data_IF_571758517890
#
_entry.id   IF_571758517890
#
_cell.length_a   1.000
_cell.length_b   1.000
_cell.length_c   1.000
_cell.angle_alpha   90.00
_cell.angle_beta   90.00
_cell.angle_gamma   90.00
#
_symmetry.space_group_name_H-M   'P 1'
#
loop_
_entity.id
_entity.type
_entity.pdbx_description
1 polymer ?
#
# COMPACT_ATOMS: atom_id res chain seq x y z
N UNK A 1 -35.50 33.01 -11.37
CA UNK A 1 -34.33 32.92 -12.33
C UNK A 1 -33.00 31.85 -11.21
N UNK A 2 -33.02 30.59 -12.20
CA UNK A 2 -31.93 29.37 -11.07
C UNK A 2 -30.83 30.34 -10.90
N UNK A 3 -30.48 30.10 -9.58
CA UNK A 3 -28.98 30.87 -9.36
C UNK A 3 -27.72 30.01 -9.50
N UNK A 4 -26.87 30.51 -10.23
CA UNK A 4 -25.94 29.90 -11.00
C UNK A 4 -24.33 30.05 -9.72
N UNK A 5 -23.32 29.39 -9.89
CA UNK A 5 -22.13 29.02 -9.02
C UNK A 5 -21.20 28.84 -9.69
N UNK A 6 -20.01 29.82 -9.23
CA UNK A 6 -18.64 30.00 -9.87
C UNK A 6 -17.91 28.30 -9.09
N UNK A 7 -17.34 27.79 -10.16
CA UNK A 7 -16.44 26.67 -9.54
C UNK A 7 -16.23 26.64 -8.12
N UNK A 8 -15.69 28.38 -7.64
CA UNK A 8 -15.28 28.65 -6.81
C UNK A 8 -16.28 28.07 -5.15
N UNK A 9 -17.12 29.01 -5.27
CA UNK A 9 -18.26 29.00 -4.86
C UNK A 9 -18.88 27.70 -4.68
N UNK A 10 -18.86 26.60 -5.52
CA UNK A 10 -18.96 25.52 -5.51
C UNK A 10 -17.94 24.75 -4.60
N UNK A 11 -16.92 24.52 -4.73
CA UNK A 11 -16.15 24.18 -3.99
C UNK A 11 -16.52 24.10 -2.38
N UNK A 12 -16.42 25.77 -2.10
CA UNK A 12 -16.21 26.44 -0.96
C UNK A 12 -17.74 25.64 -0.15
N UNK A 13 -18.81 24.89 -1.07
CA UNK A 13 -19.89 24.24 -0.14
C UNK A 13 -19.63 23.14 0.18
N UNK A 14 -18.97 22.69 -0.84
CA UNK A 14 -18.30 20.68 -0.53
C UNK A 14 -16.99 20.52 0.15
N UNK A 15 -16.36 21.73 0.89
CA UNK A 15 -14.84 21.74 0.95
C UNK A 15 -14.16 20.95 0.10
N UNK A 16 -14.34 20.80 -1.08
CA UNK A 16 -13.35 20.60 -2.08
C UNK A 16 -12.41 21.32 -2.67
N UNK A 17 -11.74 20.90 -3.38
CA UNK A 17 -10.80 21.79 -4.39
C UNK A 17 -11.73 22.49 -5.75
N UNK A 18 -10.97 23.49 -5.99
CA UNK A 18 -11.54 24.65 -7.14
C UNK A 18 -11.24 23.18 -8.82
N UNK A 19 -10.17 22.85 -8.83
CA UNK A 19 -9.84 21.86 -9.33
C UNK A 19 -10.99 20.18 -9.44
N UNK A 20 -10.64 19.88 -8.00
CA UNK A 20 -11.99 18.71 -8.53
C UNK A 20 -13.71 19.14 -8.59
N UNK A 21 -13.93 20.08 -8.53
CA UNK A 21 -15.19 20.69 -9.39
C UNK A 21 -14.85 20.55 -10.89
N UNK A 22 -13.54 21.09 -11.55
CA UNK A 22 -13.37 21.32 -12.81
C UNK A 22 -13.10 19.49 -13.18
N UNK A 23 -12.80 18.80 -12.02
CA UNK A 23 -12.81 17.11 -12.77
C UNK A 23 -14.14 16.54 -12.69
N UNK A 24 -15.23 16.66 -11.55
CA UNK A 24 -16.74 16.17 -11.64
C UNK A 24 -17.09 16.83 -12.91
N UNK A 25 -17.07 18.07 -13.37
CA UNK A 25 -17.29 18.55 -14.90
C UNK A 25 -17.22 17.66 -16.04
N UNK A 26 -15.92 17.89 -16.12
CA UNK A 26 -15.15 16.54 -17.23
C UNK A 26 -15.91 15.76 -17.28
N UNK A 27 -16.02 14.76 -16.43
CA UNK A 27 -16.42 13.69 -16.18
C UNK A 27 -17.93 13.04 -16.36
N UNK A 28 -19.19 14.37 -16.25
CA UNK A 28 -20.20 14.49 -16.34
C UNK A 28 -20.98 14.82 -15.13
N UNK A 29 -20.38 14.37 -14.55
CA UNK A 29 -20.54 14.33 -13.04
C UNK A 29 -21.71 15.35 -12.16
N UNK A 30 -21.55 16.05 -12.99
CA UNK A 30 -22.08 17.62 -12.39
C UNK A 30 -22.02 18.59 -13.97
N UNK A 31 -22.76 19.34 -14.61
CA UNK A 31 -23.09 20.06 -15.34
C UNK A 31 -23.01 21.48 -15.42
N UNK A 32 -21.98 21.52 -16.30
CA UNK A 32 -21.88 23.45 -16.43
C UNK A 32 -23.37 24.08 -17.30
N UNK A 33 -23.78 25.32 -16.83
CA UNK A 33 -24.37 26.19 -17.85
C UNK A 33 -23.24 26.03 -19.43
N UNK A 34 -24.22 25.83 -20.79
CA UNK A 34 -23.62 25.94 -21.74
C UNK A 34 -23.53 27.49 -22.20
N UNK A 35 -22.70 28.17 -22.91
CA UNK A 35 -22.25 28.92 -23.76
C UNK A 35 -22.40 30.45 -22.84
N UNK A 36 -22.09 30.34 -21.47
CA UNK A 36 -22.02 31.63 -20.63
C UNK A 36 -20.60 32.39 -20.55
N UNK A 37 -19.54 32.48 -21.38
CA UNK A 37 -18.68 32.77 -21.33
C UNK A 37 -17.25 31.99 -20.99
N UNK A 38 -16.06 32.65 -20.51
CA UNK A 38 -15.00 32.08 -19.90
C UNK A 38 -15.31 31.32 -18.85
N UNK A 39 -15.96 31.68 -17.80
CA UNK A 39 -15.88 31.67 -16.75
C UNK A 39 -17.15 30.20 -16.30
N UNK A 40 -16.38 29.35 -15.84
CA UNK A 40 -17.47 27.97 -16.01
C UNK A 40 -18.53 28.35 -14.82
N UNK A 41 -20.23 28.04 -14.92
CA UNK A 41 -21.01 28.22 -14.13
C UNK A 41 -21.48 27.25 -14.12
N UNK A 42 -22.20 26.68 -12.69
CA UNK A 42 -22.53 25.17 -12.27
C UNK A 42 -24.30 25.78 -11.73
N UNK A 43 -25.15 25.26 -12.17
CA UNK A 43 -26.79 25.17 -11.76
C UNK A 43 -26.78 24.98 -10.20
N UNK A 44 -27.63 25.92 -9.73
CA UNK A 44 -28.00 25.44 -8.47
C UNK A 44 -29.00 23.87 -7.94
N UNK A 45 -29.35 23.32 -9.44
CA UNK A 45 -30.13 22.01 -9.43
C UNK A 45 -28.92 21.11 -8.97
N UNK A 46 -27.43 21.05 -9.42
CA UNK A 46 -26.18 20.36 -9.55
C UNK A 46 -25.63 20.29 -8.06
N UNK A 47 -26.08 21.52 -7.30
CA UNK A 47 -25.79 21.42 -5.95
C UNK A 47 -26.50 20.50 -5.20
N UNK A 48 -27.43 20.66 -5.10
CA UNK A 48 -28.80 19.74 -4.36
C UNK A 48 -28.68 18.16 -5.09
N UNK A 49 -28.34 17.94 -5.92
CA UNK A 49 -28.27 16.33 -6.84
C UNK A 49 -26.75 16.15 -6.00
N UNK A 50 -25.39 17.24 -5.55
CA UNK A 50 -24.25 16.95 -5.27
C UNK A 50 -24.46 16.50 -3.76
N UNK A 51 -25.78 17.46 -2.85
CA UNK A 51 -26.09 17.24 -1.52
C UNK A 51 -26.71 15.99 -1.15
N UNK A 52 -27.78 15.35 -2.07
CA UNK A 52 -28.48 14.13 -1.87
C UNK A 52 -27.69 12.57 -2.50
N UNK A 53 -26.09 12.97 -3.22
CA UNK A 53 -25.50 12.10 -3.63
C UNK A 53 -23.93 12.49 -2.65
N UNK A 54 -23.61 13.07 -1.46
CA UNK A 54 -22.45 13.91 -1.23
C UNK A 54 -21.84 11.93 -0.51
N UNK A 55 -22.72 11.62 -0.15
CA UNK A 55 -21.86 10.09 0.15
C UNK A 55 -21.46 9.60 -0.96
N UNK A 56 -21.54 9.87 -2.34
CA UNK A 56 -21.46 8.77 -2.98
C UNK A 56 -20.57 9.58 -4.70
N UNK A 57 -20.33 10.62 -4.37
CA UNK A 57 -19.88 11.98 -5.48
C UNK A 57 -18.31 12.07 -5.16
N UNK A 58 -17.85 11.62 -3.96
CA UNK A 58 -16.15 11.93 -4.07
C UNK A 58 -15.17 10.46 -3.72
N UNK A 59 -15.95 9.28 -4.40
CA UNK A 59 -15.50 8.01 -4.09
C UNK A 59 -16.49 6.91 -4.94
N UNK A 60 -15.82 5.99 -5.54
CA UNK A 60 -17.05 4.65 -5.43
C UNK A 60 -17.22 3.80 -4.64
N UNK A 61 -18.99 3.89 -4.00
CA UNK A 61 -18.88 2.98 -3.04
C UNK A 61 -19.12 1.53 -2.85
N UNK A 62 -18.83 0.96 -4.04
CA UNK A 62 -18.45 -0.26 -3.53
C UNK A 62 -16.70 -0.59 -3.90
N UNK A 63 -15.96 0.52 -3.56
CA UNK A 63 -14.29 0.12 -3.53
C UNK A 63 -14.23 1.40 -2.32
N UNK A 64 -15.32 2.47 -1.85
CA UNK A 64 -14.51 3.48 -0.53
C UNK A 64 -15.46 3.44 0.03
N UNK A 65 -15.37 3.71 1.56
CA UNK A 65 -16.13 3.35 2.47
C UNK A 65 -15.91 5.04 3.57
N UNK A 66 -17.30 5.78 3.68
CA UNK A 66 -16.86 6.61 4.66
C UNK A 66 -17.05 6.24 6.05
N UNK A 67 -15.77 6.26 6.77
CA UNK A 67 -15.72 6.31 8.52
C UNK A 67 -16.10 7.47 8.88
N UNK A 68 -16.99 7.79 9.39
CA UNK A 68 -17.58 8.92 10.23
C UNK A 68 -16.59 8.80 11.47
N UNK A 69 -16.18 10.00 11.92
CA UNK A 69 -15.68 10.41 13.39
C UNK A 69 -16.47 11.65 13.82
N UNK A 70 -15.76 11.70 15.48
CA UNK A 70 -16.19 13.09 15.97
C UNK A 70 -15.37 14.53 15.48
N UNK A 71 -14.18 13.67 14.23
CA UNK A 71 -13.40 14.48 14.06
C UNK A 71 -13.41 15.31 12.50
N UNK A 72 -13.82 14.22 11.76
CA UNK A 72 -14.58 14.45 10.60
C UNK A 72 -15.06 13.06 9.68
N UNK A 73 -15.07 13.11 8.50
CA UNK A 73 -15.54 11.78 7.81
C UNK A 73 -14.13 11.21 7.34
N UNK A 74 -13.83 10.14 7.30
CA UNK A 74 -12.28 9.92 6.54
C UNK A 74 -12.82 8.48 5.67
N UNK A 75 -12.72 8.76 4.60
CA UNK A 75 -12.45 7.62 3.26
C UNK A 75 -11.49 6.61 3.43
N UNK A 76 -11.85 5.47 3.49
CA UNK A 76 -10.95 4.31 3.26
C UNK A 76 -11.19 3.62 2.51
N UNK A 77 -10.14 2.33 1.85
CA UNK A 77 -10.17 1.53 1.00
C UNK A 77 -11.17 0.31 1.56
N UNK A 78 -12.39 0.09 0.84
CA UNK A 78 -12.95 -1.15 1.09
C UNK A 78 -11.92 -2.38 1.40
N UNK A 79 -12.20 -3.37 2.38
CA UNK A 79 -11.07 -4.30 2.44
C UNK A 79 -10.10 -4.11 2.61
N UNK A 80 -9.56 -2.72 2.87
CA UNK A 80 -7.67 -2.53 3.64
C UNK A 80 -7.75 -1.87 4.31
N UNK A 81 -6.78 -1.90 5.28
CA UNK A 81 -6.63 -0.87 6.64
C UNK A 81 -5.48 0.15 5.92
N UNK A 82 -5.93 1.34 4.62
CA UNK A 82 -5.82 2.46 4.23
C UNK A 82 -6.94 3.27 4.15
N UNK A 83 -6.39 4.92 4.92
CA UNK A 83 -7.19 5.39 4.88
C UNK A 83 -6.69 7.31 4.33
N UNK A 84 -7.47 7.75 3.43
CA UNK A 84 -7.11 8.70 2.65
C UNK A 84 -6.51 9.89 3.51
N UNK A 85 -4.63 10.12 3.21
CA UNK A 85 -4.17 10.59 4.42
C UNK A 85 -4.82 12.09 4.68
N UNK A 86 -5.05 12.92 3.41
CA UNK A 86 -5.83 14.17 3.25
C UNK A 86 -7.03 14.02 3.92
N UNK A 87 -7.82 13.60 4.25
CA UNK A 87 -9.11 13.55 5.18
C UNK A 87 -8.69 13.53 6.73
N UNK A 88 -7.54 12.68 7.04
CA UNK A 88 -7.32 12.34 8.19
C UNK A 88 -6.16 13.95 8.79
N UNK A 89 -5.46 14.28 7.82
CA UNK A 89 -4.97 15.87 8.41
C UNK A 89 -5.75 17.06 8.73
N UNK A 90 -6.81 16.61 7.38
CA UNK A 90 -7.96 17.63 7.83
C UNK A 90 -8.59 17.59 9.12
N UNK A 91 -9.03 16.38 9.56
CA UNK A 91 -10.07 15.98 10.25
C UNK A 91 -8.76 16.08 11.84
N UNK A 92 -7.38 16.28 11.88
CA UNK A 92 -6.65 16.19 13.21
C UNK A 92 -6.11 17.82 12.87
N UNK A 93 -6.99 18.60 12.45
CA UNK A 93 -6.25 20.22 12.12
C UNK A 93 -4.63 19.76 11.87
N UNK A 94 -4.04 19.25 11.29
CA UNK A 94 -2.42 19.41 10.91
C UNK A 94 -2.34 20.15 9.79
N UNK A 95 -1.55 21.16 9.23
CA UNK A 95 -1.42 21.68 8.46
C UNK A 95 -0.73 21.15 6.73
N UNK A 96 0.09 19.95 7.21
CA UNK A 96 0.25 19.23 6.07
C UNK A 96 0.23 18.04 6.11
N UNK A 97 0.25 16.87 5.15
CA UNK A 97 0.57 15.56 5.11
C UNK A 97 1.48 15.52 5.21
N UNK A 98 2.74 16.25 5.12
CA UNK A 98 4.39 16.00 5.08
C UNK A 98 4.52 15.91 6.50
N UNK A 99 3.93 16.72 7.58
CA UNK A 99 4.35 16.49 8.94
C UNK A 99 4.12 15.43 9.82
N UNK A 100 3.02 14.66 9.44
CA UNK A 100 2.64 12.96 9.77
C UNK A 100 3.90 12.22 8.59
N UNK A 101 4.13 12.17 7.61
CA UNK A 101 5.04 11.36 7.21
C UNK A 101 6.51 11.39 8.02
N UNK A 102 6.98 13.04 8.11
CA UNK A 102 8.23 12.84 8.69
C UNK A 102 8.15 12.75 10.12
N UNK A 103 7.37 12.33 10.62
CA UNK A 103 6.81 11.49 12.29
C UNK A 103 6.99 10.07 12.69
N UNK A 104 6.30 9.50 11.05
CA UNK A 104 5.97 8.17 11.37
C UNK A 104 7.21 7.49 10.38
N UNK A 105 7.49 7.99 9.38
CA UNK A 105 8.31 7.72 8.17
C UNK A 105 7.30 6.92 6.99
N UNK A 106 8.03 6.76 5.76
CA UNK A 106 7.33 6.41 4.63
C UNK A 106 6.44 4.65 4.64
N UNK A 107 6.57 4.06 5.62
CA UNK A 107 6.55 2.54 5.67
C UNK A 107 4.77 2.06 6.17
N UNK A 108 3.99 3.51 6.71
CA UNK A 108 2.91 3.44 6.74
C UNK A 108 2.43 3.97 5.72
N UNK A 109 2.58 4.47 4.89
CA UNK A 109 2.00 5.75 3.99
C UNK A 109 2.43 4.68 2.67
N UNK A 110 0.90 4.82 1.71
CA UNK A 110 0.97 4.38 0.40
C UNK A 110 0.74 5.56 -0.58
N UNK A 111 1.45 5.35 -1.86
CA UNK A 111 0.57 6.08 -2.60
C UNK A 111 -0.36 5.87 -3.98
N UNK A 112 -1.13 6.17 -4.39
CA UNK A 112 -2.11 5.67 -5.36
C UNK A 112 -1.86 6.75 -6.57
N UNK A 113 -1.18 6.39 -7.52
CA UNK A 113 -0.70 7.28 -9.01
C UNK A 113 -2.34 7.75 -9.46
N UNK A 114 -2.13 9.09 -10.50
CA UNK A 114 -3.78 9.67 -10.58
C UNK A 114 -5.02 8.36 -10.82
N UNK A 115 -4.33 7.53 -12.05
CA UNK A 115 -5.17 6.30 -12.25
C UNK A 115 -6.11 5.37 -11.30
N UNK A 116 -4.92 5.06 -10.48
CA UNK A 116 -5.81 4.51 -9.27
C UNK A 116 -6.43 4.82 -8.28
N UNK A 117 -6.18 5.95 -8.25
CA UNK A 117 -7.44 7.20 -7.48
C UNK A 117 -7.93 6.89 -8.55
N UNK A 118 -8.30 7.21 -9.56
CA UNK A 118 -9.39 7.36 -10.61
C UNK A 118 -10.45 5.99 -10.61
N UNK A 119 -10.04 5.16 -10.64
CA UNK A 119 -10.58 3.66 -10.54
C UNK A 119 -10.95 3.08 -8.94
N UNK A 120 -10.88 4.34 -8.15
CA UNK A 120 -11.45 4.25 -7.07
C UNK A 120 -12.81 5.71 -6.77
N UNK A 121 -12.83 6.24 -7.83
CA UNK A 121 -13.35 7.27 -8.05
C UNK A 121 -13.19 8.72 -6.79
N UNK A 122 -11.95 8.80 -6.72
CA UNK A 122 -11.21 9.49 -5.99
C UNK A 122 -10.37 10.62 -6.30
N UNK A 123 -10.94 11.44 -6.21
CA UNK A 123 -9.74 12.95 -6.63
C UNK A 123 -8.23 12.95 -6.29
N UNK A 124 -7.68 12.98 -7.18
CA UNK A 124 -5.99 12.92 -7.23
C UNK A 124 -5.56 14.36 -8.20
N UNK A 125 -4.83 14.77 -7.62
CA UNK A 125 -3.85 15.72 -8.16
C UNK A 125 -2.92 15.15 -8.90
N UNK A 126 -1.69 16.07 -9.72
CA UNK A 126 -0.74 15.29 -10.80
C UNK A 126 0.14 14.41 -10.27
N UNK A 127 0.22 14.39 -8.82
CA UNK A 127 0.77 13.91 -7.95
C UNK A 127 0.53 12.42 -7.46
N UNK A 128 -1.16 11.93 -7.62
CA UNK A 128 -1.88 11.68 -7.07
C UNK A 128 -2.33 11.31 -5.75
N UNK A 129 -2.44 10.36 -4.73
CA UNK A 129 -3.05 11.14 -3.62
C UNK A 129 -2.56 9.77 -2.44
N UNK A 130 -2.18 10.36 -1.70
CA UNK A 130 -1.50 9.60 -0.13
C UNK A 130 -2.81 8.55 0.28
N UNK A 131 -2.52 7.92 0.73
CA UNK A 131 -2.95 6.98 2.01
C UNK A 131 -2.50 6.66 3.15
N UNK A 132 -2.37 6.38 4.33
CA UNK A 132 -2.09 5.94 5.39
C UNK A 132 -2.64 4.53 6.04
N UNK A 133 -1.67 3.94 6.78
CA UNK A 133 -2.93 2.67 7.44
C UNK A 133 -2.73 3.49 9.01
N UNK A 134 -3.86 2.53 9.42
CA UNK A 134 -4.17 2.79 11.11
C UNK A 134 -3.20 2.80 12.10
N UNK A 135 -2.57 1.45 11.84
CA UNK A 135 -0.77 1.69 12.29
C UNK A 135 0.03 3.26 12.42
N UNK A 136 0.18 3.49 11.22
CA UNK A 136 0.51 4.87 11.16
C UNK A 136 0.03 5.76 11.30
N UNK A 137 -1.49 6.32 11.59
CA UNK A 137 -2.06 7.27 12.49
C UNK A 137 -1.77 7.15 14.24
N UNK A 138 -1.38 6.03 14.21
CA UNK A 138 -1.40 5.27 16.01
C UNK A 138 0.12 5.81 16.46
N UNK A 139 1.09 5.54 15.58
CA UNK A 139 2.57 6.02 15.63
C UNK A 139 2.57 7.62 15.77
N UNK A 140 1.92 8.56 14.59
CA UNK A 140 1.76 9.34 15.02
C UNK A 140 1.37 10.14 16.27
N UNK A 141 -0.06 9.40 16.93
CA UNK A 141 -0.58 9.66 17.67
C UNK A 141 0.31 9.88 19.24
N UNK A 142 1.09 9.05 19.23
CA UNK A 142 2.23 8.89 20.28
C UNK A 142 3.33 9.42 20.17
N UNK A 143 3.53 10.90 18.96
CA UNK A 143 4.51 11.13 18.91
C UNK A 143 3.84 12.84 19.01
N UNK A 144 2.70 13.42 18.47
CA UNK A 144 2.03 14.50 18.95
C UNK A 144 1.65 15.24 19.97
N UNK A 145 1.54 16.49 20.09
CA UNK A 145 0.87 17.05 21.28
C UNK A 145 -0.32 16.91 22.02
N UNK A 146 -1.13 16.40 21.05
CA UNK A 146 -2.74 16.42 21.15
C UNK A 146 -3.10 14.77 21.56
N UNK A 147 -2.29 13.94 22.08
CA UNK A 147 -2.10 12.71 21.64
C UNK A 147 -3.90 11.97 22.33
N UNK A 148 -4.32 12.11 23.58
CA UNK A 148 -5.86 11.70 23.85
C UNK A 148 -7.07 12.20 22.94
N UNK A 149 -6.94 13.09 21.70
CA UNK A 149 -7.60 13.53 20.75
C UNK A 149 -7.41 12.03 19.84
N UNK A 150 -5.94 12.35 19.30
CA UNK A 150 -5.58 11.14 17.98
C UNK A 150 -5.95 9.92 18.52
N UNK A 151 -5.59 9.09 20.05
CA UNK A 151 -5.95 8.05 20.40
C UNK A 151 -7.28 7.66 20.31
N UNK A 152 -8.55 8.65 20.48
CA UNK A 152 -10.11 8.68 20.71
C UNK A 152 -10.65 8.44 18.81
N UNK A 153 -9.88 9.45 18.15
CA UNK A 153 -10.09 9.48 16.63
C UNK A 153 -10.09 8.19 16.24
N UNK A 154 -8.56 7.45 16.79
CA UNK A 154 -8.23 6.53 15.99
C UNK A 154 -9.47 5.31 16.43
N UNK A 155 -10.08 5.42 17.77
CA UNK A 155 -10.60 4.17 18.43
C UNK A 155 -11.99 4.43 17.86
N UNK A 156 -12.43 5.33 17.52
CA UNK A 156 -13.47 5.52 16.30
C UNK A 156 -13.68 5.18 14.94
N UNK A 157 -12.20 5.43 14.71
CA UNK A 157 -11.57 5.16 13.13
C UNK A 157 -12.12 3.45 12.82
N UNK A 158 -11.51 2.72 14.05
CA UNK A 158 -11.17 1.50 14.09
C UNK A 158 -12.86 0.66 14.05
N UNK A 159 -13.53 1.35 15.20
CA UNK A 159 -14.72 0.76 15.49
C UNK A 159 -15.70 0.95 14.69
N UNK A 160 -15.44 1.98 13.95
CA UNK A 160 -16.86 2.49 13.09
C UNK A 160 -16.44 2.02 11.32
N UNK A 161 -15.37 1.74 11.25
CA UNK A 161 -14.83 0.56 9.91
C UNK A 161 -14.83 -0.94 10.50
N UNK A 162 -15.46 -1.35 11.44
CA UNK A 162 -15.87 -2.34 11.34
C UNK A 162 -17.58 -2.91 11.84
N UNK A 163 -18.56 -1.80 11.52
CA UNK A 163 -19.47 -1.33 12.60
C UNK A 163 -21.14 -2.55 11.42
N UNK A 164 -21.77 -3.37 11.63
CA UNK A 164 -22.39 -4.41 10.66
C UNK A 164 -23.59 -3.60 10.48
N UNK A 165 -24.00 -4.03 9.12
CA UNK A 165 -25.12 -3.69 8.50
C UNK A 165 -25.26 -4.99 7.44
N UNK A 166 -26.80 -5.72 8.03
CA UNK A 166 -27.07 -6.76 7.89
C UNK A 166 -27.26 -7.41 6.18
N UNK A 167 -27.36 -8.47 6.39
CA UNK A 167 -28.27 -9.75 5.29
C UNK A 167 -28.67 -9.43 3.78
N UNK A 168 -27.87 -9.35 3.07
CA UNK A 168 -28.85 -10.81 2.11
C UNK A 168 -27.95 -11.98 1.31
N UNK A 169 -28.67 -13.32 1.56
CA UNK A 169 -27.72 -14.88 1.50
C UNK A 169 -26.68 -15.07 1.05
N UNK A 170 -26.23 -16.47 1.46
CA UNK A 170 -25.01 -16.53 1.06
C UNK A 170 -25.06 -17.25 0.03
N UNK A 171 -24.32 -16.15 -0.74
CA UNK A 171 -23.07 -16.21 -2.04
C UNK A 171 -22.16 -16.88 -1.53
N UNK A 172 -21.28 -17.96 -2.30
CA UNK A 172 -20.41 -18.72 -2.04
C UNK A 172 -19.37 -17.49 -2.27
N UNK A 173 -18.54 -16.58 -1.40
CA UNK A 173 -17.72 -15.29 -1.56
C UNK A 173 -16.42 -16.33 -1.56
N UNK A 174 -15.93 -16.80 -2.53
CA UNK A 174 -14.29 -17.20 -2.45
C UNK A 174 -13.85 -15.63 -1.90
N UNK A 175 -13.21 -15.66 -0.12
CA UNK A 175 -12.23 -15.22 -0.06
C UNK A 175 -11.50 -14.38 -0.40
N UNK A 176 -11.42 -12.68 -1.12
CA UNK A 176 -10.21 -12.17 -1.89
C UNK A 176 -9.75 -11.94 -0.32
N UNK A 177 -8.61 -12.47 0.03
CA UNK A 177 -7.65 -12.64 0.68
C UNK A 177 -7.33 -10.99 0.99
N UNK A 178 -7.14 -10.30 1.86
CA UNK A 178 -6.08 -9.07 2.17
C UNK A 178 -5.02 -9.56 1.81
N UNK A 179 -4.39 -9.06 0.95
CA UNK A 179 -3.14 -9.49 0.27
C UNK A 179 -1.82 -9.22 1.66
N UNK A 180 -1.85 -10.29 2.21
CA UNK A 180 -0.29 -10.93 2.33
C UNK A 180 0.59 -10.73 1.71
N UNK A 181 1.45 -9.58 1.50
CA UNK A 181 2.59 -9.35 0.81
C UNK A 181 3.61 -10.15 1.24
N UNK A 182 3.81 -11.31 0.90
CA UNK A 182 5.25 -11.67 1.43
C UNK A 182 6.12 -11.67 0.45
N UNK A 183 7.36 -11.13 0.97
CA UNK A 183 8.20 -11.00 -0.16
C UNK A 183 9.48 -11.49 0.04
N UNK A 184 10.21 -12.34 -0.78
CA UNK A 184 11.24 -13.01 -0.68
C UNK A 184 12.45 -12.53 -1.80
N UNK A 185 14.02 -12.45 -1.74
CA UNK A 185 15.24 -12.29 -2.05
C UNK A 185 15.64 -13.99 -2.26
N UNK A 186 15.74 -13.58 -3.74
CA UNK A 186 16.27 -15.15 -4.24
C UNK A 186 17.58 -14.64 -4.82
N UNK A 187 18.54 -15.63 -5.13
CA UNK A 187 20.00 -15.16 -5.55
C UNK A 187 20.04 -16.05 -6.73
N UNK A 188 20.34 -15.31 -7.81
CA UNK A 188 20.18 -16.17 -8.87
C UNK A 188 21.70 -15.67 -9.64
N UNK A 189 23.33 -16.26 -9.94
CA UNK A 189 24.68 -16.09 -9.47
C UNK A 189 24.86 -14.87 -8.97
N UNK A 190 24.50 -14.27 -8.12
CA UNK A 190 24.86 -13.83 -6.95
C UNK A 190 24.47 -12.61 -7.29
N UNK A 191 23.36 -12.08 -8.27
CA UNK A 191 22.14 -11.02 -7.97
C UNK A 191 21.26 -11.37 -7.35
N UNK A 192 20.76 -10.59 -6.86
CA UNK A 192 19.32 -10.54 -6.10
C UNK A 192 18.28 -10.35 -6.71
N UNK A 193 17.19 -10.77 -6.73
CA UNK A 193 16.05 -11.01 -7.21
C UNK A 193 14.91 -10.89 -6.75
N UNK A 194 14.23 -9.62 -6.39
CA UNK A 194 12.84 -9.95 -5.19
C UNK A 194 12.25 -10.50 -6.27
N UNK A 195 11.34 -11.01 -5.11
CA UNK A 195 10.09 -11.90 -5.79
C UNK A 195 8.94 -12.25 -4.31
N UNK A 196 7.42 -11.43 -4.60
CA UNK A 196 6.72 -11.48 -4.14
C UNK A 196 5.44 -11.52 -4.57
N UNK A 197 4.73 -12.13 -3.55
CA UNK A 197 3.48 -12.97 -3.58
C UNK A 197 2.28 -12.06 -3.36
N UNK A 198 1.58 -11.85 -4.35
CA UNK A 198 0.12 -10.86 -4.16
C UNK A 198 -1.33 -11.86 -4.74
N UNK A 199 -1.99 -12.18 -3.99
CA UNK A 199 -3.36 -12.80 -4.19
C UNK A 199 -2.80 -14.04 -4.64
N UNK A 200 -2.10 -15.06 -4.25
CA UNK A 200 -2.03 -16.11 -4.65
C UNK A 200 -0.91 -16.37 -5.97
N UNK A 201 -0.96 -14.82 -7.12
CA UNK A 201 0.41 -15.18 -7.62
C UNK A 201 1.60 -14.42 -7.48
N UNK A 202 2.69 -15.30 -8.22
CA UNK A 202 3.85 -14.75 -8.05
C UNK A 202 4.69 -13.98 -8.87
N UNK A 203 4.87 -12.84 -8.05
CA UNK A 203 5.60 -11.48 -9.06
C UNK A 203 6.79 -11.58 -8.74
N UNK A 204 7.68 -11.38 -10.16
CA UNK A 204 9.17 -11.02 -10.05
C UNK A 204 9.26 -9.45 -10.25
N UNK A 205 10.43 -8.68 -9.56
CA UNK A 205 10.76 -7.48 -9.46
C UNK A 205 11.46 -7.08 -10.78
N UNK A 206 10.89 -5.98 -11.35
CA UNK A 206 11.65 -5.97 -12.95
C UNK A 206 13.01 -5.57 -12.76
N UNK A 207 13.62 -4.69 -12.62
CA UNK A 207 15.13 -4.33 -12.11
C UNK A 207 15.58 -5.00 -11.78
N UNK A 208 15.68 -5.45 -10.96
CA UNK A 208 16.21 -6.69 -9.95
C UNK A 208 16.50 -7.83 -10.95
N UNK A 209 15.07 -8.51 -11.72
CA UNK A 209 15.55 -9.23 -12.62
C UNK A 209 16.44 -9.24 -13.69
N UNK A 210 15.97 -7.60 -14.24
CA UNK A 210 16.71 -7.12 -15.42
C UNK A 210 18.31 -6.93 -15.21
N UNK A 211 19.01 -7.16 -13.57
CA UNK A 211 20.34 -7.00 -13.44
C UNK A 211 20.73 -8.54 -13.52
N UNK A 212 19.74 -9.53 -13.10
CA UNK A 212 20.12 -11.13 -13.02
C UNK A 212 20.01 -11.85 -14.59
N UNK A 213 19.23 -10.83 -15.07
CA UNK A 213 19.23 -11.25 -16.92
C UNK A 213 21.30 -10.32 -16.95
N UNK A 214 21.70 -9.62 -16.74
CA UNK A 214 22.94 -9.00 -16.90
C UNK A 214 23.19 -7.74 -17.51
N UNK A 215 21.27 -6.89 -17.58
CA UNK A 215 21.32 -5.14 -17.56
C UNK A 215 21.55 -4.72 -16.98
N UNK A 216 22.91 -4.87 -16.62
CA UNK A 216 23.84 -4.19 -15.40
C UNK A 216 24.54 -3.00 -15.98
N UNK A 217 24.74 -2.02 -15.15
CA UNK A 217 25.87 -0.02 -15.39
C UNK A 217 26.96 -0.72 -13.67
N UNK A 218 27.70 -0.44 -14.34
CA UNK A 218 28.62 -0.18 -13.34
C UNK A 218 29.52 1.21 -13.49
N UNK A 219 29.15 1.91 -11.87
CA UNK A 219 29.61 3.35 -11.51
C UNK A 219 31.11 3.38 -11.71
N UNK A 220 31.59 4.44 -11.59
CA UNK A 220 33.48 4.80 -11.20
C UNK A 220 33.38 4.16 -10.04
N UNK A 221 32.62 3.72 -9.05
CA UNK A 221 33.13 2.90 -7.42
C UNK A 221 32.69 1.38 -7.53
N UNK A 222 32.54 1.11 -8.83
CA UNK A 222 32.57 -0.05 -9.05
C UNK A 222 31.11 -0.53 -8.83
N UNK A 223 29.78 0.03 -7.99
CA UNK A 223 28.46 -0.65 -7.64
C UNK A 223 27.83 -0.91 -8.97
N UNK A 224 27.23 -1.64 -9.13
CA UNK A 224 26.08 -2.18 -9.69
C UNK A 224 24.91 -1.88 -9.86
N UNK A 225 24.61 -1.27 -11.12
CA UNK A 225 22.93 -0.63 -10.83
C UNK A 225 22.25 -1.34 -12.24
N UNK A 226 20.63 -1.27 -11.90
CA UNK A 226 19.93 -1.96 -13.66
C UNK A 226 19.90 -0.81 -14.61
N UNK A 227 20.36 -1.00 -15.56
CA UNK A 227 20.58 -0.50 -17.43
C UNK A 227 19.40 -0.14 -17.45
N UNK A 228 18.34 0.90 -16.48
CA UNK A 228 16.93 0.88 -16.76
C UNK A 228 16.86 1.27 -18.24
N UNK A 229 17.38 2.40 -18.98
CA UNK A 229 16.80 2.28 -20.36
C UNK A 229 16.79 1.12 -21.35
N UNK A 230 17.76 0.25 -21.07
CA UNK A 230 17.17 -1.55 -22.14
C UNK A 230 16.34 -1.91 -21.40
N UNK A 231 16.67 -2.08 -19.95
CA UNK A 231 15.00 -3.13 -18.99
C UNK A 231 13.99 -2.32 -20.23
N UNK A 232 13.42 -0.72 -19.60
CA UNK A 232 11.90 -0.11 -20.13
C UNK A 232 11.59 -0.89 -21.23
N UNK A 233 12.94 -0.39 -22.12
CA UNK A 233 13.09 -0.57 -24.01
C UNK A 233 12.46 -2.05 -24.22
N UNK A 234 12.78 -2.87 -23.77
CA UNK A 234 12.73 -4.13 -24.00
C UNK A 234 11.15 -4.48 -23.42
N UNK A 235 10.80 -3.93 -22.61
CA UNK A 235 9.19 -3.88 -21.73
C UNK A 235 8.81 -3.80 -23.01
N UNK A 236 9.04 -2.30 -23.00
CA UNK A 236 7.88 -1.53 -24.35
C UNK A 236 8.16 -2.82 -25.59
N UNK A 237 8.87 -2.97 -26.22
CA UNK A 237 9.11 -3.76 -27.35
C UNK A 237 8.41 -5.39 -27.34
N UNK A 238 7.91 -5.75 -26.02
CA UNK A 238 7.24 -6.71 -25.25
C UNK A 238 5.86 -6.57 -25.50
N UNK A 239 5.81 -5.43 -25.47
CA UNK A 239 3.91 -5.15 -25.57
C UNK A 239 3.59 -5.18 -23.79
N UNK A 240 4.55 -5.70 -22.81
CA UNK A 240 4.34 -5.45 -21.23
C UNK A 240 3.99 -4.67 -20.70
N UNK A 241 2.60 -4.61 -19.74
CA UNK A 241 2.70 -3.83 -19.01
C UNK A 241 2.54 -4.08 -17.18
N UNK A 242 3.90 -3.95 -16.65
CA UNK A 242 3.72 -3.84 -15.67
C UNK A 242 3.44 -3.93 -14.22
N UNK A 243 2.90 -4.73 -13.77
CA UNK A 243 2.14 -4.90 -12.25
C UNK A 243 2.75 -3.78 -11.49
N UNK A 244 1.94 -2.50 -10.83
CA UNK A 244 2.82 -1.50 -9.75
C UNK A 244 2.18 -2.10 -8.90
N UNK A 245 3.25 -2.36 -7.55
CA UNK A 245 3.22 -2.69 -6.33
C UNK A 245 4.52 -1.93 -5.54
N UNK A 246 3.54 -0.76 -4.29
CA UNK A 246 4.50 0.10 -3.50
C UNK A 246 5.48 0.65 -4.18
N UNK A 247 5.24 0.74 -5.48
CA UNK A 247 5.73 1.88 -6.00
C UNK A 247 6.92 1.19 -7.01
N UNK A 248 7.42 0.20 -7.07
CA UNK A 248 7.87 -0.80 -7.84
C UNK A 248 6.98 -1.66 -8.90
N UNK A 249 8.19 -2.16 -10.00
CA UNK A 249 7.23 -2.51 -11.39
C UNK A 249 7.65 -3.85 -10.97
N UNK A 250 6.57 -4.84 -11.22
CA UNK A 250 6.51 -6.28 -11.19
C UNK A 250 6.20 -7.17 -12.22
N UNK A 251 6.35 -8.58 -12.76
CA UNK A 251 6.36 -9.17 -14.06
C UNK A 251 5.45 -10.35 -13.18
N UNK A 252 4.55 -11.14 -14.01
CA UNK A 252 3.73 -12.11 -13.48
C UNK A 252 4.99 -13.28 -14.67
N UNK A 253 4.69 -14.51 -14.27
CA UNK A 253 5.34 -15.50 -14.76
C UNK A 253 5.29 -15.40 -16.17
N UNK A 254 4.22 -15.31 -16.87
CA UNK A 254 4.20 -15.03 -18.59
C UNK A 254 5.31 -13.65 -18.92
N UNK A 255 4.57 -12.40 -18.63
CA UNK A 255 5.60 -11.28 -18.35
C UNK A 255 7.01 -11.57 -18.54
N UNK A 256 7.57 -12.76 -17.33
CA UNK A 256 9.04 -12.75 -17.42
C UNK A 256 9.15 -13.66 -18.56
N UNK A 257 8.80 -14.43 -18.86
CA UNK A 257 9.23 -15.02 -20.09
C UNK A 257 9.42 -14.43 -21.18
N UNK A 258 8.11 -13.53 -21.34
CA UNK A 258 8.31 -12.16 -22.46
C UNK A 258 9.32 -11.83 -22.38
N UNK A 259 9.20 -10.69 -21.45
CA UNK A 259 10.70 -10.19 -21.04
C UNK A 259 12.38 -10.87 -21.36
N UNK A 260 12.22 -11.85 -21.42
CA UNK A 260 13.70 -13.08 -21.33
C UNK A 260 13.58 -13.09 -22.81
N UNK A 261 12.66 -13.49 -23.81
CA UNK A 261 12.45 -13.18 -25.06
C UNK A 261 13.12 -12.27 -26.07
N UNK A 262 12.66 -10.82 -25.30
CA UNK A 262 12.80 -9.46 -25.61
C UNK A 262 14.51 -9.32 -25.16
N UNK A 263 15.50 -9.47 -23.87
CA UNK A 263 16.49 -9.13 -23.35
C UNK A 263 17.60 -9.99 -24.23
N UNK A 264 16.97 -11.73 -25.42
CA UNK A 264 18.42 -11.87 -25.75
C UNK A 264 19.80 -11.91 -24.96
N UNK A 265 19.72 -12.12 -23.58
CA UNK A 265 20.98 -12.47 -22.97
C UNK A 265 21.59 -13.84 -23.26
N UNK A 266 22.74 -14.05 -22.68
CA UNK A 266 23.18 -15.26 -22.67
C UNK A 266 22.98 -16.06 -21.26
N UNK A 267 22.11 -15.00 -20.29
CA UNK A 267 21.77 -14.99 -18.87
C UNK A 267 20.10 -15.63 -18.64
N UNK A 268 19.73 -15.23 -20.29
CA UNK A 268 17.94 -15.55 -19.88
C UNK A 268 17.61 -17.00 -19.91
N UNK A 269 18.79 -17.82 -20.63
CA UNK A 269 18.08 -19.80 -20.34
C UNK A 269 18.80 -20.27 -19.04
N UNK A 270 19.75 -19.91 -18.50
CA UNK A 270 20.02 -20.29 -17.25
C UNK A 270 19.23 -19.39 -16.21
N UNK A 271 18.93 -18.58 -16.21
CA UNK A 271 17.59 -17.67 -15.79
C UNK A 271 16.23 -18.62 -15.46
N UNK A 272 16.14 -19.17 -16.96
CA UNK A 272 14.88 -19.52 -17.01
C UNK A 272 14.96 -21.00 -16.16
N UNK A 273 15.69 -21.77 -16.51
CA UNK A 273 16.25 -22.74 -15.91
C UNK A 273 16.05 -22.89 -14.34
N UNK A 274 16.29 -21.83 -13.77
CA UNK A 274 16.80 -21.38 -12.29
C UNK A 274 15.28 -20.91 -11.62
N UNK A 275 14.49 -20.28 -12.72
CA UNK A 275 13.13 -20.54 -12.42
C UNK A 275 12.14 -20.83 -11.72
N UNK A 276 12.52 -22.29 -13.36
CA UNK A 276 11.37 -23.55 -13.46
C UNK A 276 11.77 -24.38 -12.66
N UNK A 277 12.93 -24.50 -12.10
CA UNK A 277 13.70 -25.90 -11.73
C UNK A 277 13.47 -25.77 -9.76
N UNK A 278 13.66 -24.47 -9.69
CA UNK A 278 14.40 -23.58 -8.34
C UNK A 278 13.47 -22.93 -7.45
N UNK A 279 13.01 -22.22 -7.87
CA UNK A 279 12.43 -21.17 -7.72
C UNK A 279 10.63 -21.49 -7.17
N UNK A 280 10.24 -21.42 -8.51
CA UNK A 280 8.94 -21.95 -8.68
C UNK A 280 8.48 -23.29 -7.86
N UNK A 281 8.85 -24.18 -8.35
CA UNK A 281 8.12 -25.09 -7.53
C UNK A 281 8.92 -25.14 -6.08
N UNK A 282 10.10 -24.82 -5.38
CA UNK A 282 9.96 -24.17 -3.88
C UNK A 282 8.73 -23.66 -3.64
N UNK A 283 8.74 -22.72 -3.98
CA UNK A 283 7.23 -21.72 -3.68
C UNK A 283 6.01 -22.40 -3.57
N UNK A 284 5.72 -22.92 -4.77
CA UNK A 284 4.91 -24.39 -4.67
C UNK A 284 4.58 -25.51 -3.75
N UNK A 285 5.54 -25.81 -3.38
CA UNK A 285 6.13 -26.86 -2.23
C UNK A 285 5.64 -26.70 -1.21
N UNK A 286 6.32 -25.11 -0.59
CA UNK A 286 6.51 -24.87 0.66
C UNK A 286 5.05 -24.42 1.24
N UNK A 287 4.36 -23.20 0.65
CA UNK A 287 3.18 -22.48 0.92
C UNK A 287 3.23 -21.55 1.61
N UNK A 288 4.93 -21.35 1.84
CA UNK A 288 5.29 -20.50 3.06
C UNK A 288 7.36 -20.30 2.54
N UNK A 289 7.39 -19.14 2.33
CA UNK A 289 8.46 -18.94 1.98
C UNK A 289 9.74 -19.06 3.41
N UNK A 290 10.20 -20.27 2.96
CA UNK A 290 11.26 -21.10 3.66
C UNK A 290 12.15 -20.20 3.59
N UNK A 291 12.35 -19.12 3.47
CA UNK A 291 13.85 -18.51 3.98
C UNK A 291 15.03 -19.33 4.27
N UNK A 292 15.28 -20.26 3.75
CA UNK A 292 16.44 -20.54 4.39
C UNK A 292 17.91 -19.88 3.72
N UNK A 293 18.21 -19.17 3.15
CA UNK A 293 19.03 -18.21 2.78
C UNK A 293 19.05 -16.67 2.98
N UNK A 294 18.02 -16.03 3.96
CA UNK A 294 17.15 -14.77 4.15
C UNK A 294 17.97 -14.42 5.31
N UNK A 295 18.87 -14.87 6.14
CA UNK A 295 18.60 -14.61 7.82
C UNK A 295 20.03 -13.92 7.83
N UNK A 296 20.69 -13.51 6.99
CA UNK A 296 21.69 -12.30 7.47
C UNK A 296 21.69 -11.27 6.64
N UNK A 297 20.84 -10.58 5.96
CA UNK A 297 21.21 -9.70 5.64
C UNK A 297 19.93 -8.40 5.57
N UNK A 298 18.71 -8.80 5.86
CA UNK A 298 17.64 -7.88 6.56
C UNK A 298 17.51 -7.46 7.60
N UNK A 299 18.14 -7.55 8.46
CA UNK A 299 18.72 -7.05 9.62
C UNK A 299 19.25 -5.86 9.92
N UNK A 300 20.32 -5.87 8.53
CA UNK A 300 21.22 -4.33 8.49
C UNK A 300 20.85 -3.32 8.18
N UNK A 301 19.61 -3.51 6.97
CA UNK A 301 19.30 -2.30 6.50
C UNK A 301 18.41 -1.45 7.33
N UNK A 302 18.11 -1.54 7.83
CA UNK A 302 17.00 -1.10 8.92
C UNK A 302 17.85 -0.05 10.13
N UNK A 303 19.21 -0.04 9.97
CA UNK A 303 20.08 0.21 11.01
C UNK A 303 20.99 1.32 10.84
N UNK A 304 20.90 1.40 9.83
CA UNK A 304 21.94 2.51 8.78
C UNK A 304 21.64 4.08 9.24
N UNK A 305 20.61 4.68 9.22
CA UNK A 305 20.16 5.73 9.53
C UNK A 305 19.92 6.82 10.84
N UNK A 306 19.85 5.66 12.00
CA UNK A 306 19.43 5.52 13.19
C UNK A 306 21.00 5.53 14.47
N UNK A 307 21.86 4.62 13.70
CA UNK A 307 22.82 3.79 15.07
C UNK A 307 24.43 4.58 14.68
N UNK A 308 24.53 5.84 13.69
CA UNK A 308 25.91 6.08 13.64
C UNK A 308 26.68 6.59 14.74
N UNK A 309 26.42 6.71 15.91
CA UNK A 309 26.86 6.65 16.76
C UNK A 309 27.33 5.63 17.90
N UNK A 310 27.14 4.00 17.35
CA UNK A 310 27.78 3.35 18.21
C UNK A 310 28.76 2.54 16.91
N UNK A 311 29.71 1.82 18.06
CA UNK A 311 30.46 0.91 17.45
C UNK A 311 29.77 -0.63 17.05
N UNK A 312 30.41 -1.27 15.85
CA UNK A 312 30.21 -2.43 15.30
C UNK A 312 29.82 -3.56 16.37
N UNK A 313 30.54 -3.76 17.26
CA UNK A 313 30.12 -4.15 18.43
C UNK A 313 29.30 -4.23 19.11
N UNK A 314 28.61 -2.96 19.46
CA UNK A 314 28.07 -2.72 20.69
C UNK A 314 26.88 -3.10 20.16
N UNK A 315 26.58 -2.24 18.78
CA UNK A 315 25.29 -3.04 17.73
C UNK A 315 25.29 -4.83 17.70
N UNK A 316 26.46 -5.51 17.63
CA UNK A 316 26.50 -6.60 17.46
C UNK A 316 25.68 -7.21 18.96
N UNK A 317 26.32 -6.58 19.79
CA UNK A 317 25.54 -7.18 21.46
C UNK A 317 24.27 -6.69 21.79
N UNK A 318 23.49 -5.27 21.17
CA UNK A 318 21.99 -5.20 21.48
C UNK A 318 21.49 -5.93 20.54
N UNK A 319 21.84 -6.65 19.11
CA UNK A 319 20.70 -7.25 18.43
C UNK A 319 21.14 -9.16 19.17
N UNK A 320 22.17 -9.25 20.00
CA UNK A 320 21.90 -10.81 20.45
C UNK A 320 20.98 -10.13 21.77
N UNK A 321 20.99 -9.11 22.88
CA UNK A 321 20.16 -9.01 23.58
C UNK A 321 19.39 -8.87 23.24
N UNK A 322 18.49 -8.55 22.36
CA UNK A 322 17.34 -8.62 21.85
C UNK A 322 16.50 -9.85 21.30
N UNK A 323 17.84 -10.41 20.39
CA UNK A 323 17.24 -12.10 20.65
C UNK A 323 16.83 -12.47 21.58
N UNK A 324 17.43 -12.71 22.01
CA UNK A 324 17.85 -13.68 23.41
C UNK A 324 16.21 -12.66 24.50
N UNK A 325 16.03 -11.81 24.37
CA UNK A 325 14.58 -11.31 24.82
C UNK A 325 13.65 -11.46 24.31
N UNK A 326 13.76 -11.71 22.74
CA UNK A 326 12.72 -12.20 22.02
C UNK A 326 11.98 -13.29 22.71
N UNK A 327 13.32 -14.43 21.88
CA UNK A 327 13.18 -16.20 22.02
C UNK A 327 12.60 -16.23 24.06
N UNK A 328 12.78 -15.62 24.59
CA UNK A 328 11.87 -15.39 26.17
C UNK A 328 11.01 -14.65 26.35
N UNK A 329 10.27 -14.31 25.60
CA UNK A 329 8.78 -13.54 25.05
C UNK A 329 8.20 -15.14 24.61
N UNK A 330 8.46 -15.84 23.24
CA UNK A 330 7.98 -16.76 22.63
C UNK A 330 7.89 -18.03 23.66
N UNK A 331 8.91 -18.45 24.36
CA UNK A 331 8.88 -19.75 25.43
C UNK A 331 7.65 -19.07 26.64
N UNK A 332 7.29 -17.75 26.99
CA UNK A 332 6.39 -17.52 27.99
C UNK A 332 5.32 -17.08 27.54
N UNK A 333 4.94 -17.16 26.14
CA UNK A 333 3.56 -17.32 25.53
C UNK A 333 3.29 -18.84 25.27
N UNK A 334 4.30 -19.74 24.63
CA UNK A 334 4.34 -21.06 24.35
C UNK A 334 3.62 -21.81 26.04
N UNK A 335 4.19 -21.20 27.35
CA UNK A 335 3.84 -21.45 28.45
C UNK A 335 2.64 -21.45 28.36
N UNK A 336 2.35 -19.99 28.74
CA UNK A 336 1.03 -19.31 28.99
C UNK A 336 -0.56 -20.13 28.00
N UNK A 337 -0.03 -20.56 26.58
CA UNK A 337 -1.10 -21.24 25.63
C UNK A 337 -1.01 -22.91 25.75
N UNK A 338 -0.03 -23.53 26.66
CA UNK A 338 -0.45 -24.72 26.78
C UNK A 338 -1.24 -24.75 28.51
N UNK A 339 -0.59 -23.74 29.17
CA UNK A 339 -1.51 -23.89 30.40
C UNK A 339 -2.84 -23.64 30.44
N UNK A 340 -3.03 -22.97 28.98
CA UNK A 340 -4.68 -22.47 28.83
C UNK A 340 -5.58 -23.59 28.25
N UNK A 341 -4.91 -24.25 27.68
CA UNK A 341 -5.40 -25.37 26.79
C UNK A 341 -5.42 -26.55 28.02
N UNK A 342 -4.75 -26.60 28.74
CA UNK A 342 -4.69 -28.06 30.23
C UNK A 342 -5.99 -27.14 30.78
N UNK A 343 -6.12 -25.81 30.96
CA UNK A 343 -7.25 -25.08 31.88
C UNK A 343 -8.74 -25.93 30.87
N UNK A 344 -8.55 -25.66 29.44
CA UNK A 344 -9.86 -25.87 28.68
C UNK A 344 -9.94 -27.11 28.45
N UNK A 345 -9.01 -28.06 28.60
CA UNK A 345 -9.02 -29.71 28.56
C UNK A 345 -10.17 -30.38 29.91
N UNK A 346 -9.93 -29.57 31.31
CA UNK A 346 -10.04 -29.78 32.41
C UNK A 346 -11.80 -29.35 32.26
N UNK A 347 -12.35 -28.28 32.03
CA UNK A 347 -13.40 -28.18 32.08
C UNK A 347 -14.24 -28.59 31.06
N UNK A 348 -13.62 -29.22 29.93
CA UNK A 348 -14.52 -30.06 29.08
C UNK A 348 -14.79 -32.16 29.48
N UNK A 349 -13.72 -31.95 30.49
CA UNK A 349 -14.00 -34.03 31.19
C UNK A 349 -14.56 -33.73 33.00
N UNK A 350 -14.84 -31.95 33.16
CA UNK A 350 -15.70 -31.99 34.22
C UNK A 350 -17.83 -32.20 34.18
N UNK A 351 -18.15 -32.84 32.97
CA UNK A 351 -19.37 -32.97 33.32
C UNK A 351 -19.90 -34.11 32.66
#
# INVERSE_FOLDING_TARGET
>A
MSKNYTAEEFAKKFSISKGHVYELIKRGQISKVPNLGKTIRIPSRELEKMKATSNNLLYLPERVEAVKTSLGTIRKIKGKDLYVLVDVVKALGVNNSYRIIRTIGNDFVAKLTTDEARDLGLFANQTGILLISSTGIKLYSSKCRNRVVVENFIKELIVNAQAPKGLTAPIEVKEKEIGNTQSALQIFEGQEVEIIEVTGEILFELYSTGMALGQIKKNSEGRLYPRKERIDGNIISAGIKPRVHNGHKYLTEPMLYDFMLEAKTQKCRPFRNWVTNDVLPSIRKTGAYTSRNVEIKSEYRVLDDTYLNFSADTVKLMIKDLRNSNLGMLEKVRMNNRSIAKLESLLEGGI
#
